data_IF_478637366073
#
_entry.id   IF_478637366073
#
_cell.length_a   1.000
_cell.length_b   1.000
_cell.length_c   1.000
_cell.angle_alpha   90.00
_cell.angle_beta   90.00
_cell.angle_gamma   90.00
#
_symmetry.space_group_name_H-M   'P 1'
#
loop_
_entity.id
_entity.type
_entity.pdbx_description
1 polymer ?
#
# COMPACT_ATOMS: atom_id res chain seq x y z
N UNK A 1 -32.60 28.02 -33.50
CA UNK A 1 -34.12 27.46 -32.82
C UNK A 1 -34.04 25.67 -33.73
N UNK A 2 -33.87 24.52 -32.85
CA UNK A 2 -34.24 24.47 -30.82
C UNK A 2 -33.14 24.17 -30.77
N UNK A 3 -32.64 24.50 -29.14
CA UNK A 3 -31.28 23.71 -28.73
C UNK A 3 -31.91 22.63 -28.39
N UNK A 4 -31.53 21.27 -28.77
CA UNK A 4 -32.50 20.03 -28.45
C UNK A 4 -31.17 19.42 -26.70
N UNK A 5 -32.51 20.10 -26.26
CA UNK A 5 -31.61 19.63 -24.64
C UNK A 5 -31.52 17.37 -25.19
N UNK A 6 -30.85 17.07 -25.19
CA UNK A 6 -30.33 16.08 -24.56
C UNK A 6 -29.60 16.23 -23.05
N UNK A 7 -30.19 16.52 -22.27
CA UNK A 7 -29.86 16.55 -20.90
C UNK A 7 -30.33 14.70 -20.21
N UNK A 8 -29.70 14.07 -20.67
CA UNK A 8 -29.10 12.83 -20.07
C UNK A 8 -28.22 12.83 -18.93
N UNK A 9 -28.70 12.99 -17.57
CA UNK A 9 -27.29 13.23 -16.77
C UNK A 9 -26.99 12.44 -16.17
N UNK A 10 -25.53 11.72 -16.85
CA UNK A 10 -24.62 10.97 -16.98
C UNK A 10 -24.10 10.90 -15.69
N UNK A 11 -25.27 10.68 -14.59
CA UNK A 11 -24.81 10.77 -13.22
C UNK A 11 -23.58 10.12 -13.06
N UNK A 12 -22.49 11.01 -12.89
CA UNK A 12 -21.57 11.08 -11.48
C UNK A 12 -21.26 9.77 -11.75
N UNK A 13 -19.94 8.98 -12.55
CA UNK A 13 -19.25 8.43 -12.53
C UNK A 13 -16.98 9.54 -12.62
N UNK A 14 -17.47 10.82 -11.82
CA UNK A 14 -15.85 10.99 -11.45
C UNK A 14 -16.63 9.85 -9.66
N UNK A 15 -16.02 8.72 -9.91
CA UNK A 15 -15.61 7.84 -9.28
C UNK A 15 -14.03 8.32 -9.14
N UNK A 16 -13.90 9.30 -8.02
CA UNK A 16 -12.47 9.33 -7.37
C UNK A 16 -12.73 7.90 -6.57
N UNK A 17 -12.03 6.99 -6.88
CA UNK A 17 -11.51 5.81 -6.13
C UNK A 17 -10.32 6.60 -5.16
N UNK A 18 -10.65 7.15 -3.78
CA UNK A 18 -9.73 7.28 -3.14
C UNK A 18 -8.68 5.85 -2.69
N UNK A 19 -7.93 6.02 -2.95
CA UNK A 19 -7.05 5.44 -2.59
C UNK A 19 -6.85 5.30 -1.14
N UNK A 20 -7.72 4.06 -0.16
CA UNK A 20 -7.94 4.06 0.84
C UNK A 20 -6.92 4.03 1.39
N UNK A 21 -6.57 5.98 2.24
CA UNK A 21 -5.74 5.95 3.07
C UNK A 21 -6.59 7.15 3.89
N UNK A 22 -7.09 6.24 4.59
CA UNK A 22 -7.86 6.69 6.13
C UNK A 22 -7.39 4.96 6.93
N UNK A 23 -6.74 5.22 7.93
CA UNK A 23 -6.93 4.32 9.27
C UNK A 23 -5.62 2.95 8.82
N UNK A 24 -4.54 2.93 9.69
CA UNK A 24 -3.34 2.57 10.35
C UNK A 24 -3.07 0.99 9.08
N UNK A 25 -3.11 1.55 8.11
CA UNK A 25 -2.20 0.29 7.05
C UNK A 25 -1.39 0.16 7.25
N UNK A 26 -0.81 -1.46 7.44
CA UNK A 26 -0.06 -2.25 7.90
C UNK A 26 1.04 -2.07 6.34
N UNK A 27 0.34 -2.58 4.88
CA UNK A 27 0.75 -3.13 4.07
C UNK A 27 0.53 -1.61 3.25
N UNK A 28 1.70 -0.85 2.55
CA UNK A 28 1.10 0.02 1.80
C UNK A 28 1.19 -1.00 0.08
N UNK A 29 0.76 -1.03 -0.63
CA UNK A 29 0.68 -1.84 -1.59
C UNK A 29 1.05 -0.99 -3.29
N UNK A 30 1.59 0.38 -2.74
CA UNK A 30 2.23 1.32 -3.62
C UNK A 30 3.76 0.57 -3.56
N UNK A 31 4.15 0.35 -2.31
CA UNK A 31 5.43 0.21 -1.73
C UNK A 31 5.92 -0.91 -2.27
N UNK A 32 5.33 -1.71 -2.75
CA UNK A 32 5.83 -3.44 -2.80
C UNK A 32 6.56 -3.38 -4.05
N UNK A 33 7.66 -3.73 -3.80
CA UNK A 33 8.75 -4.19 -5.30
C UNK A 33 9.79 -5.23 -5.32
N UNK A 34 9.45 -6.01 -5.94
CA UNK A 34 10.33 -7.50 -5.93
C UNK A 34 11.69 -7.46 -6.26
N UNK A 35 11.70 -6.16 -7.36
CA UNK A 35 13.05 -5.87 -7.97
C UNK A 35 14.10 -4.82 -6.83
N UNK A 36 13.56 -5.15 -5.53
CA UNK A 36 14.23 -4.07 -4.57
C UNK A 36 15.32 -4.89 -4.65
N UNK A 37 17.04 -4.87 -4.56
CA UNK A 37 18.00 -5.53 -4.02
C UNK A 37 18.53 -4.68 -2.55
N UNK A 38 17.56 -5.61 -1.57
CA UNK A 38 18.21 -5.39 -0.46
C UNK A 38 19.59 -5.73 -0.02
N UNK A 39 20.00 -5.54 1.20
CA UNK A 39 21.20 -6.12 1.78
C UNK A 39 21.41 -7.52 2.69
N UNK A 40 22.48 -7.73 2.52
CA UNK A 40 22.06 -9.54 2.79
C UNK A 40 22.41 -9.96 4.53
N UNK A 41 22.42 -8.47 5.28
CA UNK A 41 22.63 -8.26 6.78
C UNK A 41 21.27 -8.95 7.60
N UNK A 42 21.65 -9.84 8.53
CA UNK A 42 20.28 -10.56 9.43
C UNK A 42 20.10 -9.59 10.39
N UNK A 43 18.86 -8.89 10.55
CA UNK A 43 18.73 -7.40 11.07
C UNK A 43 17.19 -8.20 11.32
N UNK A 44 16.34 -8.38 11.87
CA UNK A 44 15.47 -9.11 11.82
C UNK A 44 14.10 -8.39 12.51
N UNK A 45 13.12 -7.91 11.84
CA UNK A 45 12.02 -7.41 12.05
C UNK A 45 11.03 -7.72 12.15
N UNK A 46 10.02 -7.54 13.13
CA UNK A 46 8.40 -7.98 12.89
C UNK A 46 7.17 -7.47 12.24
N UNK A 47 7.03 -7.28 11.29
CA UNK A 47 6.12 -6.38 10.45
C UNK A 47 4.87 -6.87 11.34
N UNK A 48 4.33 -5.20 11.17
CA UNK A 48 2.22 -4.95 11.85
C UNK A 48 1.21 -6.09 11.35
N UNK A 49 2.01 -7.16 10.25
CA UNK A 49 1.29 -7.98 9.45
C UNK A 49 1.54 -9.24 9.78
N UNK A 50 2.19 -9.68 11.22
CA UNK A 50 2.60 -10.81 11.86
C UNK A 50 3.85 -11.30 11.35
N UNK A 51 4.27 -11.10 10.38
CA UNK A 51 5.36 -11.78 9.52
C UNK A 51 7.14 -11.33 10.04
N UNK A 52 7.75 -12.05 10.25
CA UNK A 52 9.19 -11.56 10.18
C UNK A 52 9.71 -12.01 9.13
N UNK A 53 10.22 -10.52 8.90
CA UNK A 53 11.41 -10.24 8.11
C UNK A 53 12.99 -10.32 8.52
N UNK A 54 13.43 -10.92 7.13
CA UNK A 54 14.91 -10.93 7.63
C UNK A 54 15.84 -9.29 7.83
N UNK A 55 15.32 -8.37 7.15
CA UNK A 55 15.78 -7.21 7.78
C UNK A 55 14.39 -6.12 7.28
N UNK A 56 14.89 -4.70 7.26
CA UNK A 56 13.76 -3.68 7.21
C UNK A 56 13.59 -3.47 5.95
N UNK A 57 14.75 -3.54 4.74
CA UNK A 57 14.74 -3.52 3.81
C UNK A 57 13.28 -4.62 2.67
N UNK A 58 13.50 -5.72 3.87
CA UNK A 58 12.92 -6.62 2.99
C UNK A 58 11.52 -6.69 3.64
N UNK A 59 11.08 -6.57 4.67
CA UNK A 59 10.29 -5.43 5.25
C UNK A 59 9.32 -4.53 4.02
N UNK A 60 10.10 -3.39 3.89
CA UNK A 60 9.66 -2.24 3.18
C UNK A 60 9.69 -3.18 1.66
N UNK A 61 10.40 -3.98 0.85
CA UNK A 61 10.04 -3.97 -0.09
C UNK A 61 8.79 -5.31 -0.69
N UNK A 62 8.25 -5.35 0.76
CA UNK A 62 7.11 -5.70 0.87
C UNK A 62 5.89 -5.19 1.20
N UNK A 63 6.21 -3.72 0.96
CA UNK A 63 5.31 -2.52 1.36
C UNK A 63 4.97 -2.83 2.66
N UNK A 64 5.50 -3.40 3.70
CA UNK A 64 5.33 -3.30 4.94
C UNK A 64 6.06 -1.61 5.74
N UNK A 65 4.84 -1.12 5.94
CA UNK A 65 5.69 0.63 6.28
C UNK A 65 5.46 0.55 7.82
N UNK A 66 5.39 -0.61 8.62
CA UNK A 66 5.41 -0.56 10.38
C UNK A 66 5.95 -1.44 10.66
N UNK A 67 7.25 -1.57 11.51
CA UNK A 67 7.73 -2.97 12.06
C UNK A 67 8.55 -2.79 13.26
N UNK A 68 8.37 -3.74 13.96
CA UNK A 68 9.41 -3.36 15.37
C UNK A 68 10.71 -4.29 15.07
N UNK A 69 11.75 -3.94 15.74
CA UNK A 69 12.91 -4.93 15.85
C UNK A 69 12.79 -6.24 16.76
N UNK A 70 13.56 -7.44 15.73
CA UNK A 70 13.44 -8.37 16.44
C UNK A 70 12.32 -9.21 15.66
N UNK A 71 12.33 -10.41 15.79
CA UNK A 71 11.57 -11.43 15.17
C UNK A 71 10.23 -11.31 16.19
N UNK A 72 8.90 -11.67 15.35
CA UNK A 72 7.79 -12.01 15.72
C UNK A 72 7.32 -13.21 16.77
N UNK A 73 6.69 -13.08 17.99
CA UNK A 73 6.12 -14.10 18.92
C UNK A 73 5.72 -15.01 18.61
#
# INVERSE_FOLDING_TARGET
>A
MKKLLIVLPILVFLGCKKKSDDNAACIDQSAINPNINCYALYDPVCGCDGVTYSNDCVAGSNGVIHFIKGTCN
#
